data_IF_023743739199
#
_entry.id   IF_023743739199
#
_cell.length_a   1.000
_cell.length_b   1.000
_cell.length_c   1.000
_cell.angle_alpha   90.00
_cell.angle_beta   90.00
_cell.angle_gamma   90.00
#
_symmetry.space_group_name_H-M   'P 1'
#
loop_
_entity.id
_entity.type
_entity.pdbx_description
1 polymer ?
#
# COMPACT_ATOMS: atom_id res chain seq x y z
N UNK A 1 -17.83 54.36 47.40
CA UNK A 1 -18.44 55.73 46.31
C UNK A 1 -18.04 54.89 45.22
N UNK A 2 -19.73 53.86 44.84
CA UNK A 2 -21.11 55.01 44.22
C UNK A 2 -20.35 56.00 42.97
N UNK A 3 -21.42 55.50 42.06
CA UNK A 3 -22.66 55.74 41.40
C UNK A 3 -22.52 54.65 40.20
N UNK A 4 -23.50 54.44 39.23
CA UNK A 4 -24.55 54.46 39.06
C UNK A 4 -25.05 54.84 37.66
N UNK A 5 -25.66 53.69 36.64
CA UNK A 5 -26.68 53.72 35.74
C UNK A 5 -27.12 54.73 34.63
N UNK A 6 -26.93 54.44 33.60
CA UNK A 6 -27.92 55.20 32.53
C UNK A 6 -28.37 53.96 31.31
N UNK A 7 -29.29 53.27 31.70
CA UNK A 7 -30.26 52.62 30.26
C UNK A 7 -30.77 54.31 29.03
N UNK A 8 -30.81 53.96 27.99
CA UNK A 8 -31.45 54.15 26.37
C UNK A 8 -32.07 53.55 25.71
N UNK A 9 -32.92 53.03 25.79
CA UNK A 9 -33.57 52.27 24.30
C UNK A 9 -34.10 52.87 23.44
N UNK A 10 -33.50 52.88 22.26
CA UNK A 10 -34.67 53.30 21.32
C UNK A 10 -35.09 52.38 19.89
N UNK A 11 -36.29 52.23 19.86
CA UNK A 11 -36.47 51.68 18.69
C UNK A 11 -36.94 52.46 17.87
N UNK A 12 -36.64 51.71 16.77
CA UNK A 12 -36.49 52.46 14.95
C UNK A 12 -37.05 51.31 14.06
N UNK A 13 -38.07 51.68 13.50
CA UNK A 13 -39.20 50.72 12.75
C UNK A 13 -38.08 50.65 11.23
N UNK A 14 -38.78 49.24 10.71
CA UNK A 14 -38.94 48.62 9.00
C UNK A 14 -38.46 49.13 8.11
N UNK A 15 -38.14 48.57 6.74
CA UNK A 15 -37.75 48.77 6.12
C UNK A 15 -37.30 47.82 5.28
N UNK A 16 -38.69 46.52 5.19
CA UNK A 16 -38.86 45.68 4.23
C UNK A 16 -38.66 46.02 2.60
N UNK A 17 -37.25 45.70 2.30
CA UNK A 17 -37.28 45.99 0.96
C UNK A 17 -36.52 44.67 0.24
N UNK A 18 -37.85 43.90 -0.44
CA UNK A 18 -37.67 42.68 -1.11
C UNK A 18 -37.20 43.07 -2.45
N UNK A 19 -35.86 42.52 -2.31
CA UNK A 19 -35.35 42.44 -3.48
C UNK A 19 -35.67 40.79 -4.15
N UNK A 20 -36.50 40.36 -5.10
CA UNK A 20 -36.27 39.22 -6.03
C UNK A 20 -35.00 39.65 -6.59
N UNK A 21 -34.01 38.19 -5.99
CA UNK A 21 -33.03 37.20 -6.85
C UNK A 21 -33.65 36.13 -7.44
N UNK A 22 -34.30 36.43 -8.89
CA UNK A 22 -34.30 34.96 -9.46
C UNK A 22 -33.02 34.65 -10.52
N UNK A 23 -32.39 33.56 -9.75
CA UNK A 23 -31.77 32.81 -10.85
C UNK A 23 -30.68 32.41 -10.06
N UNK A 24 -30.84 31.78 -9.19
CA UNK A 24 -29.62 30.99 -8.71
C UNK A 24 -29.81 29.39 -8.77
N UNK A 25 -29.23 29.20 -9.92
CA UNK A 25 -29.37 27.24 -10.16
C UNK A 25 -28.37 26.81 -9.13
N UNK A 26 -29.20 25.92 -8.34
CA UNK A 26 -28.52 25.16 -7.43
C UNK A 26 -27.51 23.82 -7.72
N UNK A 27 -26.13 24.65 -7.65
CA UNK A 27 -25.44 24.02 -8.10
C UNK A 27 -25.56 22.50 -6.99
N UNK A 28 -25.71 21.44 -7.50
CA UNK A 28 -26.00 20.31 -6.67
C UNK A 28 -24.46 20.05 -5.98
N UNK A 29 -23.86 20.45 -4.78
CA UNK A 29 -23.00 19.65 -4.50
C UNK A 29 -23.06 18.15 -4.46
N UNK A 30 -22.46 17.61 -5.54
CA UNK A 30 -22.56 16.22 -5.60
C UNK A 30 -21.61 15.49 -4.60
N UNK A 31 -22.31 14.90 -3.33
CA UNK A 31 -21.69 14.05 -2.62
C UNK A 31 -20.60 13.01 -3.24
N UNK A 32 -20.09 13.08 -2.06
CA UNK A 32 -19.02 12.00 -2.67
C UNK A 32 -18.74 11.22 -3.42
N UNK A 33 -18.52 11.07 -4.56
CA UNK A 33 -18.83 10.12 -5.43
C UNK A 33 -18.22 8.77 -5.18
N UNK A 34 -19.14 7.11 -5.17
CA UNK A 34 -18.57 6.48 -4.31
C UNK A 34 -17.14 6.10 -5.08
N UNK A 35 -16.60 5.18 -4.76
CA UNK A 35 -15.41 5.12 -5.48
C UNK A 35 -16.04 3.59 -6.74
N UNK A 36 -15.03 4.02 -7.76
CA UNK A 36 -15.50 2.81 -8.93
C UNK A 36 -15.44 1.90 -8.78
N UNK A 37 -15.69 0.71 -9.43
CA UNK A 37 -15.49 -0.30 -9.53
C UNK A 37 -14.30 -0.72 -10.61
N UNK A 38 -13.58 -1.69 -10.28
CA UNK A 38 -12.64 -2.47 -11.32
C UNK A 38 -12.88 -2.69 -12.44
N UNK A 39 -14.24 -2.92 -12.84
CA UNK A 39 -14.61 -2.79 -14.21
C UNK A 39 -15.16 -1.46 -14.76
N UNK A 40 -15.32 -0.41 -13.69
CA UNK A 40 -15.41 0.69 -14.48
C UNK A 40 -14.11 1.34 -15.15
N UNK A 41 -13.53 0.64 -14.32
CA UNK A 41 -11.91 1.60 -14.63
C UNK A 41 -10.79 0.64 -15.90
N UNK A 42 -11.57 -0.44 -15.91
CA UNK A 42 -10.46 -1.38 -16.99
C UNK A 42 -10.62 -0.66 -18.25
N UNK A 43 -11.60 0.02 -18.73
CA UNK A 43 -11.53 0.68 -20.06
C UNK A 43 -10.63 1.43 -20.49
N UNK A 44 -9.96 1.94 -19.37
CA UNK A 44 -8.90 3.16 -19.04
C UNK A 44 -7.43 2.32 -19.63
N UNK A 45 -7.25 1.50 -19.02
CA UNK A 45 -5.99 0.50 -19.25
C UNK A 45 -5.81 0.12 -20.57
N UNK A 46 -4.70 0.69 -21.62
CA UNK A 46 -4.16 0.19 -22.08
C UNK A 46 -3.68 -1.27 -22.63
N UNK A 47 -3.85 -1.90 -23.59
CA UNK A 47 -3.46 -3.28 -23.41
C UNK A 47 -2.39 -3.18 -24.56
N UNK A 48 -1.70 -2.41 -24.96
CA UNK A 48 -0.19 -2.12 -26.11
C UNK A 48 0.63 -2.58 -24.45
N UNK A 49 1.57 -3.24 -25.30
CA UNK A 49 2.83 -3.67 -25.24
C UNK A 49 2.81 -5.04 -23.86
N UNK A 50 1.18 -5.68 -23.46
CA UNK A 50 1.18 -7.20 -23.16
C UNK A 50 1.67 -8.46 -23.57
N UNK A 51 2.88 -8.66 -22.93
CA UNK A 51 3.55 -10.17 -23.90
C UNK A 51 2.42 -11.04 -23.64
N UNK A 52 2.27 -12.28 -24.68
CA UNK A 52 1.68 -12.99 -24.71
C UNK A 52 2.28 -14.26 -23.84
N UNK A 53 3.34 -13.88 -23.46
CA UNK A 53 4.21 -15.38 -22.84
C UNK A 53 4.90 -14.85 -21.26
N UNK A 54 4.29 -13.78 -20.71
CA UNK A 54 4.69 -13.12 -18.88
C UNK A 54 5.45 -12.27 -19.55
N UNK A 55 6.87 -11.88 -18.56
CA UNK A 55 7.22 -10.51 -18.30
C UNK A 55 8.23 -10.34 -19.16
N UNK A 56 8.56 -11.57 -20.27
CA UNK A 56 9.52 -11.30 -21.29
C UNK A 56 11.43 -11.80 -20.67
N UNK A 57 11.93 -11.97 -21.81
CA UNK A 57 13.39 -12.02 -21.80
C UNK A 57 13.77 -11.13 -21.54
N UNK A 58 13.49 -10.48 -21.91
CA UNK A 58 14.47 -8.45 -22.10
C UNK A 58 14.40 -7.37 -20.35
N UNK A 59 13.24 -8.19 -19.81
CA UNK A 59 13.61 -7.94 -18.04
C UNK A 59 14.83 -7.89 -17.82
N UNK A 60 15.46 -6.78 -17.30
CA UNK A 60 16.81 -6.87 -16.35
C UNK A 60 16.39 -6.68 -15.45
N UNK A 61 16.47 -8.18 -14.09
CA UNK A 61 16.10 -7.72 -13.13
C UNK A 61 17.40 -7.25 -12.20
N UNK A 62 16.88 -6.22 -11.48
CA UNK A 62 17.64 -5.57 -10.75
C UNK A 62 18.33 -6.46 -9.56
N UNK A 63 19.47 -6.63 -9.35
CA UNK A 63 20.04 -6.77 -7.93
C UNK A 63 19.79 -8.27 -7.45
N UNK A 64 18.69 -9.62 -8.07
CA UNK A 64 18.80 -10.39 -7.09
C UNK A 64 18.39 -11.09 -7.81
N UNK A 65 18.56 -12.39 -7.59
CA UNK A 65 18.52 -13.77 -8.62
C UNK A 65 17.72 -14.81 -9.26
N UNK A 66 16.94 -13.32 -9.81
CA UNK A 66 15.21 -13.91 -10.32
C UNK A 66 15.83 -13.83 -11.90
N UNK A 67 16.40 -15.24 -12.42
CA UNK A 67 17.00 -14.90 -14.21
C UNK A 67 16.01 -15.77 -14.79
N UNK A 68 15.32 -14.89 -15.93
CA UNK A 68 14.26 -15.72 -16.95
C UNK A 68 14.94 -17.12 -17.18
N UNK A 69 15.89 -17.06 -17.51
CA UNK A 69 16.11 -18.81 -17.52
C UNK A 69 15.67 -19.74 -16.68
N UNK A 70 15.69 -19.57 -15.49
CA UNK A 70 15.39 -20.26 -14.10
C UNK A 70 13.71 -20.21 -14.04
N UNK A 71 12.89 -19.60 -14.86
CA UNK A 71 11.59 -19.55 -13.97
C UNK A 71 11.25 -21.21 -14.83
N UNK A 72 10.38 -21.81 -13.47
CA UNK A 72 9.38 -23.16 -13.50
C UNK A 72 8.35 -22.69 -14.74
N UNK A 73 7.95 -23.80 -15.52
CA UNK A 73 6.91 -23.90 -15.99
C UNK A 73 5.70 -22.90 -15.50
N UNK A 74 4.53 -23.02 -16.47
CA UNK A 74 2.86 -22.40 -15.70
C UNK A 74 2.84 -22.51 -14.60
N UNK A 75 2.12 -21.99 -14.16
CA UNK A 75 1.57 -22.67 -12.89
C UNK A 75 0.90 -23.97 -12.73
N UNK A 76 1.28 -24.63 -11.75
CA UNK A 76 0.77 -26.00 -11.35
C UNK A 76 -0.90 -25.69 -11.00
N UNK A 77 -1.87 -26.16 -12.37
CA UNK A 77 -3.69 -26.22 -11.60
C UNK A 77 -3.87 -27.10 -10.66
N UNK A 78 -2.81 -27.80 -9.84
CA UNK A 78 -3.29 -28.68 -8.73
C UNK A 78 -3.09 -28.01 -7.61
N UNK A 79 -2.83 -26.68 -7.73
CA UNK A 79 -2.92 -25.53 -6.58
C UNK A 79 -4.14 -25.11 -6.41
N UNK A 80 -4.43 -25.25 -4.53
CA UNK A 80 -5.69 -24.43 -4.36
C UNK A 80 -6.20 -22.92 -5.07
N UNK A 81 -7.08 -22.76 -5.13
CA UNK A 81 -7.71 -21.84 -5.34
C UNK A 81 -7.89 -20.94 -6.79
N UNK A 82 -7.01 -21.32 -7.56
CA UNK A 82 -7.38 -21.64 -9.00
C UNK A 82 -6.57 -20.45 -9.71
N UNK A 83 -5.18 -19.75 -8.88
CA UNK A 83 -4.30 -19.51 -9.68
C UNK A 83 -4.76 -17.84 -9.92
N UNK A 84 -4.18 -17.37 -11.11
CA UNK A 84 -4.20 -16.00 -11.20
C UNK A 84 -5.74 -15.49 -11.47
N UNK A 85 -6.92 -16.36 -11.43
CA UNK A 85 -8.73 -16.52 -11.83
C UNK A 85 -9.16 -16.06 -10.13
N UNK A 86 -8.05 -16.28 -9.37
CA UNK A 86 -8.96 -16.39 -7.77
C UNK A 86 -9.28 -14.44 -7.48
N UNK A 87 -8.29 -13.84 -7.51
CA UNK A 87 -8.68 -12.52 -7.25
C UNK A 87 -7.37 -11.50 -8.36
N UNK A 88 -8.49 -10.66 -8.79
CA UNK A 88 -8.44 -9.49 -9.36
C UNK A 88 -7.23 -8.59 -8.76
N UNK A 89 -6.22 -7.97 -9.16
CA UNK A 89 -4.94 -7.45 -8.57
C UNK A 89 -4.09 -6.82 -9.35
N UNK A 90 -3.46 -5.55 -8.33
CA UNK A 90 -2.18 -5.10 -8.48
C UNK A 90 -1.07 -5.66 -7.84
N UNK A 91 0.19 -5.90 -8.22
CA UNK A 91 0.97 -7.20 -8.48
C UNK A 91 2.52 -6.33 -8.81
N UNK A 92 3.30 -6.30 -7.84
CA UNK A 92 4.61 -6.04 -7.94
C UNK A 92 5.90 -6.67 -6.94
N UNK A 93 7.39 -6.41 -7.94
CA UNK A 93 7.96 -7.29 -6.86
C UNK A 93 9.36 -6.70 -6.60
N UNK A 94 10.30 -7.05 -5.98
CA UNK A 94 11.59 -6.49 -6.21
C UNK A 94 12.29 -7.42 -7.40
N UNK A 95 13.80 -6.86 -7.76
CA UNK A 95 13.88 -7.40 -9.13
C UNK A 95 13.20 -7.61 -10.34
N UNK A 96 11.57 -7.38 -9.88
CA UNK A 96 10.84 -7.13 -11.50
C UNK A 96 10.78 -5.49 -12.37
N UNK A 97 11.07 -5.37 -12.98
CA UNK A 97 10.96 -3.88 -13.29
C UNK A 97 9.29 -3.44 -13.95
N UNK A 98 8.34 -4.49 -13.08
CA UNK A 98 7.15 -4.02 -13.76
C UNK A 98 6.02 -4.41 -12.79
N UNK A 99 5.15 -3.25 -13.55
CA UNK A 99 3.67 -3.30 -12.52
C UNK A 99 2.78 -3.90 -13.57
N UNK A 100 1.69 -4.97 -12.32
CA UNK A 100 0.64 -5.52 -13.47
C UNK A 100 -0.37 -5.52 -12.70
N UNK A 101 -1.62 -5.40 -13.31
CA UNK A 101 -2.53 -5.68 -13.36
C UNK A 101 -3.27 -6.87 -13.88
N UNK A 102 -3.80 -7.56 -13.10
CA UNK A 102 -4.19 -8.86 -12.98
C UNK A 102 -6.06 -9.09 -12.95
N UNK A 103 -6.81 -9.16 -14.51
CA UNK A 103 -8.00 -9.83 -14.07
C UNK A 103 -8.26 -11.05 -14.87
N UNK A 104 -9.15 -11.39 -14.19
CA UNK A 104 -10.02 -12.72 -14.99
C UNK A 104 -9.25 -14.18 -15.10
N UNK A 105 -7.80 -14.11 -14.51
CA UNK A 105 -6.83 -14.86 -14.41
C UNK A 105 -5.90 -14.84 -15.72
N UNK A 106 -5.96 -13.61 -15.58
CA UNK A 106 -5.46 -12.65 -17.20
C UNK A 106 -4.18 -11.87 -16.54
N UNK A 107 -2.63 -11.17 -17.12
CA UNK A 107 -2.46 -9.75 -17.11
C UNK A 107 -3.07 -9.18 -17.98
N UNK A 108 -3.77 -8.18 -17.96
CA UNK A 108 -4.75 -7.05 -18.52
C UNK A 108 -4.04 -5.85 -18.84
N UNK A 109 -2.78 -5.49 -18.25
CA UNK A 109 -2.11 -3.99 -17.76
C UNK A 109 -1.07 -4.35 -17.17
N UNK A 110 0.44 -4.09 -18.08
CA UNK A 110 1.29 -3.65 -17.10
C UNK A 110 2.02 -2.32 -17.52
N UNK A 111 2.91 -2.37 -16.67
CA UNK A 111 3.69 -0.88 -16.75
C UNK A 111 5.13 -0.70 -16.73
N UNK A 112 6.17 -0.44 -17.57
CA UNK A 112 7.42 -0.86 -17.35
C UNK A 112 7.92 0.30 -16.76
N UNK A 113 8.91 0.04 -15.34
CA UNK A 113 9.50 1.01 -14.74
C UNK A 113 10.78 1.11 -15.19
N UNK A 114 11.34 0.63 -16.08
CA UNK A 114 12.74 0.85 -16.56
C UNK A 114 13.23 -0.03 -15.45
N UNK A 115 15.11 0.31 -15.64
CA UNK A 115 15.80 -0.60 -15.11
C UNK A 115 15.84 0.34 -13.41
N UNK A 116 16.19 -0.65 -12.66
CA UNK A 116 16.54 -0.33 -10.93
C UNK A 116 16.31 -1.15 -10.18
N UNK A 117 16.15 -1.10 -8.75
CA UNK A 117 16.15 -2.22 -7.80
C UNK A 117 14.71 -2.51 -7.28
N UNK A 118 14.48 -2.39 -5.91
CA UNK A 118 13.13 -2.58 -5.57
C UNK A 118 11.62 -2.09 -6.13
N UNK A 119 10.83 -2.95 -6.03
CA UNK A 119 9.27 -2.73 -6.06
C UNK A 119 8.72 -2.79 -4.97
N UNK A 120 8.66 -1.80 -3.68
CA UNK A 120 8.23 -1.92 -2.69
C UNK A 120 6.53 -1.77 -2.30
N UNK A 121 6.04 -0.91 -2.72
CA UNK A 121 4.28 -0.21 -2.38
C UNK A 121 4.04 0.21 -3.42
N UNK A 122 2.37 -0.12 -4.00
CA UNK A 122 2.11 0.53 -5.18
C UNK A 122 0.11 0.59 -4.17
N UNK A 123 -0.19 1.88 -4.77
CA UNK A 123 -1.75 1.74 -4.71
C UNK A 123 -2.00 2.09 -5.85
N UNK A 124 -3.33 1.29 -6.12
CA UNK A 124 -4.53 1.59 -7.44
C UNK A 124 -5.39 2.80 -6.58
N UNK A 125 -5.31 4.43 -7.50
CA UNK A 125 -5.83 5.36 -6.78
C UNK A 125 -7.49 4.87 -7.21
N UNK A 126 -8.40 5.68 -7.30
CA UNK A 126 -10.30 5.38 -7.65
C UNK A 126 -9.99 6.02 -8.76
N UNK A 127 -9.01 6.84 -9.54
CA UNK A 127 -9.08 6.91 -10.94
C UNK A 127 -8.69 6.20 -11.83
N UNK A 128 -8.28 4.86 -11.14
CA UNK A 128 -7.15 4.07 -11.74
C UNK A 128 -5.60 4.39 -12.50
N UNK A 129 -4.96 5.71 -11.46
CA UNK A 129 -3.59 5.82 -12.01
C UNK A 129 -3.09 5.04 -10.78
N UNK A 130 -1.95 4.86 -10.90
CA UNK A 130 -0.71 3.80 -9.87
C UNK A 130 0.09 4.75 -9.34
N UNK A 131 0.05 4.89 -7.80
CA UNK A 131 1.08 5.24 -7.14
C UNK A 131 1.69 4.67 -6.39
N UNK A 132 3.65 4.86 -6.58
CA UNK A 132 4.36 3.50 -6.10
C UNK A 132 5.26 4.15 -5.91
N UNK A 133 6.39 3.18 -5.36
CA UNK A 133 7.31 3.66 -4.94
C UNK A 133 8.88 2.41 -5.44
N UNK A 134 9.87 3.06 -6.02
CA UNK A 134 11.12 2.12 -6.53
C UNK A 134 12.08 3.11 -6.30
N UNK A 135 12.49 2.14 -5.05
CA UNK A 135 13.66 2.34 -3.48
C UNK A 135 14.29 3.52 -4.29
N UNK A 136 15.09 4.11 -5.78
CA UNK A 136 15.30 5.63 -6.06
C UNK A 136 14.53 6.53 -6.53
N UNK A 137 13.06 6.07 -6.44
CA UNK A 137 12.40 7.46 -6.50
C UNK A 137 10.77 6.67 -6.39
N UNK A 138 9.82 7.58 -6.51
CA UNK A 138 8.65 7.08 -6.24
C UNK A 138 7.64 7.85 -7.73
N UNK A 139 6.94 7.18 -8.10
CA UNK A 139 6.14 7.83 -9.01
C UNK A 139 4.75 7.98 -9.43
N UNK A 140 3.40 8.68 -10.10
CA UNK A 140 2.33 7.97 -9.88
C UNK A 140 1.86 7.81 -11.91
N UNK A 141 1.88 6.90 -12.17
CA UNK A 141 1.44 6.83 -13.24
C UNK A 141 -0.30 6.75 -13.69
N UNK A 142 -0.91 7.22 -15.27
CA UNK A 142 -2.10 6.85 -15.60
C UNK A 142 -2.36 5.53 -15.96
N UNK A 143 -3.72 4.75 -16.17
CA UNK A 143 -3.67 3.46 -17.04
C UNK A 143 -3.14 3.93 -18.61
N UNK A 144 -3.07 4.89 -19.26
CA UNK A 144 -2.68 5.11 -20.41
C UNK A 144 -0.92 5.64 -20.44
N UNK A 145 -0.47 4.98 -19.36
CA UNK A 145 1.02 4.91 -18.93
C UNK A 145 1.37 6.32 -19.04
N UNK A 146 0.88 7.29 -18.81
CA UNK A 146 1.77 8.50 -18.64
C UNK A 146 2.37 8.82 -17.01
N UNK A 147 3.72 9.47 -17.20
CA UNK A 147 3.73 9.86 -15.72
C UNK A 147 3.83 11.18 -15.56
N UNK A 148 2.70 11.33 -14.44
CA UNK A 148 2.21 12.92 -14.26
C UNK A 148 2.36 13.28 -12.97
N UNK A 149 3.24 11.91 -11.96
CA UNK A 149 4.02 12.96 -10.77
C UNK A 149 5.40 11.81 -10.68
N UNK A 150 6.63 12.44 -10.18
CA UNK A 150 7.89 11.74 -9.99
C UNK A 150 8.37 12.49 -8.71
N UNK A 151 9.24 11.65 -7.59
CA UNK A 151 9.88 12.18 -7.05
C UNK A 151 11.31 11.16 -7.38
N UNK A 152 12.47 11.83 -7.70
CA UNK A 152 13.38 10.97 -7.56
C UNK A 152 14.69 11.29 -6.09
N UNK A 153 14.85 10.48 -5.61
CA UNK A 153 15.58 10.40 -4.53
C UNK A 153 17.11 11.15 -4.87
N UNK A 154 17.45 12.27 -3.94
CA UNK A 154 19.20 12.46 -3.89
C UNK A 154 19.95 11.53 -3.78
N UNK A 155 21.30 11.55 -3.38
CA UNK A 155 22.03 10.23 -3.37
C UNK A 155 21.84 10.21 -1.95
N UNK A 156 22.30 8.72 -1.84
CA UNK A 156 21.79 8.44 -0.18
C UNK A 156 20.38 7.94 0.10
N UNK A 157 19.54 8.79 -0.42
CA UNK A 157 17.96 8.31 -0.46
C UNK A 157 17.32 6.98 -0.90
N UNK A 158 16.78 6.55 0.00
CA UNK A 158 16.02 5.39 -0.55
C UNK A 158 13.88 5.46 -0.09
N UNK A 159 13.30 4.82 -0.94
CA UNK A 159 11.79 4.62 -0.16
C UNK A 159 11.43 3.66 -0.70
N UNK A 160 10.96 3.27 0.07
CA UNK A 160 10.23 1.95 0.52
C UNK A 160 8.56 1.96 0.58
N UNK A 161 8.30 2.95 0.98
CA UNK A 161 6.76 2.60 1.43
C UNK A 161 5.95 4.19 1.04
N UNK A 162 4.96 4.07 0.25
CA UNK A 162 3.76 5.39 0.42
C UNK A 162 2.73 5.07 0.27
N UNK A 163 2.20 5.89 0.72
CA UNK A 163 0.35 5.62 1.08
C UNK A 163 -0.63 6.87 0.68
N UNK A 164 -1.59 6.90 0.18
CA UNK A 164 -2.40 7.68 -0.41
C UNK A 164 -3.27 8.51 0.94
N UNK A 165 -3.37 9.68 1.38
CA UNK A 165 -4.44 10.18 2.16
C UNK A 165 -5.43 10.96 1.01
N UNK A 166 -6.89 10.06 1.27
CA UNK A 166 -8.04 10.57 0.33
C UNK A 166 -7.80 11.46 -1.10
N UNK A 167 -8.40 12.27 -1.89
CA UNK A 167 -8.36 12.33 -3.05
C UNK A 167 -6.88 12.93 -3.30
N UNK A 168 -6.48 13.80 -2.52
CA UNK A 168 -5.25 14.74 -3.48
C UNK A 168 -3.55 14.45 -2.73
N UNK A 169 -4.05 13.73 -1.31
CA UNK A 169 -2.35 13.48 -0.86
C UNK A 169 -1.72 12.55 -0.64
N UNK A 170 -0.31 11.98 -0.20
CA UNK A 170 -0.11 11.14 0.08
C UNK A 170 0.56 11.20 1.19
N UNK A 171 0.93 10.22 1.77
CA UNK A 171 2.16 10.29 2.92
C UNK A 171 3.25 9.09 2.39
N UNK A 172 5.00 9.29 2.20
CA UNK A 172 6.02 8.72 2.04
C UNK A 172 7.15 9.17 2.92
N UNK A 173 7.49 7.57 3.38
CA UNK A 173 9.19 7.95 4.12
C UNK A 173 10.26 7.88 2.91
N UNK A 174 11.18 8.24 3.26
CA UNK A 174 12.81 9.13 2.66
C UNK A 174 13.41 8.39 3.99
N UNK A 175 13.85 7.11 3.67
CA UNK A 175 15.24 6.73 4.08
C UNK A 175 16.93 7.09 3.74
N UNK A 176 17.20 7.92 4.92
CA UNK A 176 18.26 8.76 4.68
C UNK A 176 19.19 9.23 5.71
N UNK A 177 20.04 9.83 6.30
CA UNK A 177 20.52 10.62 7.20
C UNK A 177 20.63 12.04 7.23
N UNK A 178 19.47 12.62 7.95
CA UNK A 178 18.59 12.12 8.78
C UNK A 178 17.43 11.36 7.30
N UNK A 179 16.35 10.46 8.25
CA UNK A 179 15.49 10.56 7.43
C UNK A 179 13.98 11.00 7.36
N UNK A 180 13.20 11.83 7.16
CA UNK A 180 12.00 12.30 6.88
C UNK A 180 10.73 11.54 6.33
N UNK A 181 9.74 11.74 6.78
CA UNK A 181 8.23 11.43 6.63
C UNK A 181 7.67 12.78 5.80
N UNK A 182 7.32 12.70 4.57
CA UNK A 182 7.12 13.78 3.31
C UNK A 182 5.40 13.76 3.43
N UNK A 183 4.61 14.31 3.57
CA UNK A 183 3.02 14.51 3.72
C UNK A 183 3.06 15.52 2.50
N UNK A 184 2.19 15.08 0.88
CA UNK A 184 1.92 16.03 -0.17
C UNK A 184 1.12 15.49 -0.81
N UNK A 185 0.80 16.45 -1.61
CA UNK A 185 -0.20 16.45 -2.14
C UNK A 185 0.71 15.83 -3.95
N UNK A 186 -0.17 14.77 -4.15
CA UNK A 186 0.33 14.24 -5.56
C UNK A 186 -0.28 14.60 -6.70
N UNK A 187 -0.61 15.58 -6.33
CA UNK A 187 -1.08 15.97 -7.79
C UNK A 187 -0.84 17.15 -8.34
N UNK A 188 -0.02 18.46 -7.34
CA UNK A 188 0.74 19.40 -7.42
C UNK A 188 2.12 19.13 -7.10
N UNK A 189 2.64 18.23 -5.98
CA UNK A 189 3.61 18.01 -5.82
C UNK A 189 4.51 18.91 -4.34
N UNK A 190 3.33 19.94 -4.09
CA UNK A 190 3.25 20.64 -2.76
C UNK A 190 3.48 19.90 -1.78
N UNK A 191 4.55 20.30 -1.00
CA UNK A 191 4.91 19.91 0.51
C UNK A 191 3.48 20.27 1.57
N UNK A 192 2.96 19.11 1.96
CA UNK A 192 2.19 19.75 3.14
C UNK A 192 2.68 19.81 4.66
N UNK A 193 3.37 19.41 4.95
CA UNK A 193 4.19 18.90 6.01
C UNK A 193 5.35 18.16 5.42
N UNK A 194 6.75 18.25 6.59
CA UNK A 194 8.14 17.51 7.01
C UNK A 194 8.14 16.97 7.66
N UNK A 195 8.30 15.93 8.35
CA UNK A 195 8.86 15.60 9.73
C UNK A 195 10.45 14.72 9.53
N UNK A 196 11.55 15.28 10.06
CA UNK A 196 12.69 14.45 10.62
C UNK A 196 12.30 12.92 11.41
N UNK A 197 12.65 12.01 10.95
CA UNK A 197 12.31 10.67 11.96
C UNK A 197 14.10 10.19 12.31
N UNK A 198 14.17 9.87 13.37
CA UNK A 198 15.79 9.05 13.62
C UNK A 198 15.76 7.16 13.32
N UNK A 199 16.75 6.94 13.09
CA UNK A 199 17.07 5.34 12.56
C UNK A 199 18.15 5.77 13.80
N UNK A 200 18.73 4.22 14.66
CA UNK A 200 20.06 3.85 15.11
C UNK A 200 20.96 2.76 14.36
N UNK A 201 20.90 2.98 12.92
CA UNK A 201 21.42 2.14 11.95
C UNK A 201 22.52 2.68 11.36
N UNK A 202 23.56 1.84 10.67
CA UNK A 202 24.19 2.45 9.75
C UNK A 202 23.95 2.35 8.25
N UNK A 203 23.02 2.20 7.74
CA UNK A 203 22.67 2.02 6.32
C UNK A 203 21.21 2.65 6.32
N UNK A 204 21.11 3.33 5.25
CA UNK A 204 19.79 3.92 4.75
C UNK A 204 18.68 2.89 4.61
N UNK A 205 19.32 1.31 3.71
CA UNK A 205 18.34 0.07 3.47
C UNK A 205 17.70 -0.18 4.65
N UNK A 206 18.45 -0.36 5.78
CA UNK A 206 17.72 -1.12 7.10
C UNK A 206 17.10 0.02 7.77
N UNK A 207 16.87 1.02 7.16
CA UNK A 207 16.11 1.82 8.57
C UNK A 207 14.34 1.24 8.35
N UNK A 208 13.84 1.53 7.36
CA UNK A 208 12.32 1.01 7.47
C UNK A 208 11.90 0.36 6.26
N UNK A 209 10.86 -0.83 6.07
CA UNK A 209 10.02 -0.78 4.72
C UNK A 209 8.93 -0.15 4.52
N UNK A 210 8.03 -0.54 5.75
CA UNK A 210 6.69 -0.19 5.73
C UNK A 210 6.20 1.07 6.84
N UNK A 211 5.68 1.90 6.12
CA UNK A 211 4.81 2.83 7.08
C UNK A 211 3.89 2.81 6.67
N UNK A 212 2.62 3.00 7.54
CA UNK A 212 0.94 2.89 7.38
C UNK A 212 0.20 4.31 8.27
N UNK A 213 -0.46 5.01 7.41
CA UNK A 213 -1.12 6.02 8.40
C UNK A 213 -2.88 5.34 8.63
N UNK A 214 -3.30 5.06 10.14
CA UNK A 214 -4.28 4.66 10.18
C UNK A 214 -5.56 5.29 10.39
N UNK A 215 -6.97 4.25 10.33
CA UNK A 215 -7.98 5.77 10.39
C UNK A 215 -8.23 6.49 11.48
N UNK A 216 -7.39 6.20 12.69
CA UNK A 216 -7.75 6.93 14.02
C UNK A 216 -6.59 7.84 13.84
N UNK A 217 -5.71 8.44 12.79
CA UNK A 217 -4.88 9.29 12.29
C UNK A 217 -3.82 9.13 13.17
N UNK A 218 -3.20 7.72 13.48
CA UNK A 218 -2.07 7.43 14.27
C UNK A 218 -1.17 7.02 13.08
N UNK A 219 0.27 6.84 13.31
CA UNK A 219 1.32 6.32 12.15
C UNK A 219 2.27 5.10 12.57
N UNK A 220 1.32 3.70 12.16
CA UNK A 220 2.93 2.94 12.03
C UNK A 220 4.03 2.98 11.31
N UNK A 221 5.38 2.20 11.88
CA UNK A 221 6.51 3.13 11.45
C UNK A 221 7.49 1.60 11.59
N UNK A 222 7.75 0.66 10.59
CA UNK A 222 8.42 -0.77 10.50
C UNK A 222 10.05 -0.23 10.71
N UNK A 223 10.22 0.20 11.93
CA UNK A 223 12.07 0.50 12.15
C UNK A 223 12.69 -1.13 11.95
N UNK A 224 12.96 -1.72 10.88
CA UNK A 224 13.46 -2.70 10.47
C UNK A 224 15.02 -2.94 11.34
N UNK A 225 15.66 -2.75 11.24
CA UNK A 225 17.01 -2.68 11.72
C UNK A 225 17.09 -2.49 12.97
N UNK A 226 15.88 -1.77 13.77
CA UNK A 226 15.85 -1.64 15.47
C UNK A 226 14.83 -2.92 15.85
N UNK A 227 14.49 -3.79 14.99
CA UNK A 227 13.72 -4.60 15.77
C UNK A 227 12.33 -4.17 16.40
N UNK A 228 11.65 -3.23 15.66
CA UNK A 228 10.55 -2.88 16.53
C UNK A 228 9.20 -1.72 15.35
N UNK A 229 8.20 -2.03 15.73
CA UNK A 229 7.22 -0.99 15.10
C UNK A 229 6.61 0.12 16.21
N UNK A 230 6.85 1.08 15.55
CA UNK A 230 6.35 2.48 16.75
C UNK A 230 4.99 2.85 16.17
N UNK A 231 4.10 3.17 16.88
CA UNK A 231 3.18 3.67 16.50
C UNK A 231 3.61 5.45 17.10
N UNK A 232 2.98 6.09 16.62
CA UNK A 232 2.98 7.50 16.65
C UNK A 232 1.79 8.57 15.97
N UNK A 233 1.38 9.11 17.32
CA UNK A 233 0.38 9.94 17.63
C UNK A 233 0.22 11.37 16.06
N UNK A 234 -0.86 12.24 16.19
CA UNK A 234 -0.24 13.85 15.59
C UNK A 234 0.43 14.63 15.71
N UNK A 235 1.30 14.41 17.09
CA UNK A 235 1.98 15.60 18.06
C UNK A 235 3.60 14.80 17.83
N UNK A 236 3.29 13.53 17.38
CA UNK A 236 4.74 12.75 17.37
C UNK A 236 5.40 11.98 18.33
N UNK A 237 3.90 12.05 19.55
CA UNK A 237 4.27 11.11 20.54
C UNK A 237 4.15 9.68 20.59
N UNK A 238 4.82 9.21 21.35
CA UNK A 238 4.96 7.21 20.71
C UNK A 238 3.69 6.94 21.59
N UNK A 239 3.00 6.32 21.02
CA UNK A 239 1.73 5.91 21.16
C UNK A 239 1.90 4.10 21.65
N UNK A 240 2.60 3.54 21.43
CA UNK A 240 2.71 2.11 21.47
C UNK A 240 4.10 1.99 20.63
N UNK A 241 5.07 1.01 21.27
CA UNK A 241 6.05 0.13 20.77
C UNK A 241 5.91 -1.03 20.75
N UNK A 242 6.01 -1.98 19.65
CA UNK A 242 5.96 -3.51 19.42
C UNK A 242 7.22 -4.16 19.32
N UNK A 243 7.67 -4.71 20.54
CA UNK A 243 9.25 -5.44 20.41
C UNK A 243 8.92 -6.59 19.36
N UNK A 244 9.25 -7.11 17.72
CA UNK A 244 9.47 -7.56 16.65
C UNK A 244 10.50 -7.69 15.77
N UNK A 245 10.83 -8.73 15.39
CA UNK A 245 11.63 -9.30 14.98
C UNK A 245 12.03 -8.76 12.84
N UNK A 246 12.86 -7.87 12.97
CA UNK A 246 12.77 -7.69 11.07
C UNK A 246 11.46 -6.87 10.81
N UNK A 247 10.38 -6.14 11.37
CA UNK A 247 9.12 -5.74 10.75
C UNK A 247 9.18 -5.44 9.70
N UNK A 248 8.62 -5.97 8.16
CA UNK A 248 8.75 -5.38 6.92
C UNK A 248 7.54 -4.99 7.34
N UNK A 249 6.24 -4.92 7.36
CA UNK A 249 4.94 -4.40 7.20
C UNK A 249 4.53 -4.30 8.99
N UNK A 250 3.67 -3.57 8.85
CA UNK A 250 2.34 -3.40 10.42
C UNK A 250 1.18 -2.56 9.34
N UNK A 251 0.11 -3.28 10.15
CA UNK A 251 -1.32 -2.60 9.52
C UNK A 251 -2.09 -2.47 10.58
N UNK A 252 -3.13 -1.89 11.03
CA UNK A 252 -3.81 -1.97 12.01
C UNK A 252 -5.07 -2.23 11.26
N UNK A 253 -5.45 -3.07 11.56
CA UNK A 253 -7.27 -3.99 11.24
C UNK A 253 -8.05 -3.08 11.95
N UNK A 254 -9.51 -3.45 10.66
CA UNK A 254 -10.79 -3.10 11.43
C UNK A 254 -11.13 -3.17 12.77
N UNK A 255 -10.88 -4.29 13.68
CA UNK A 255 -10.85 -4.72 15.26
C UNK A 255 -10.22 -4.19 16.07
N UNK A 256 -9.34 -2.83 15.40
CA UNK A 256 -8.50 -2.79 16.38
C UNK A 256 -7.06 -3.11 16.40
N UNK A 257 -6.94 -4.63 16.12
CA UNK A 257 -5.69 -5.22 16.14
C UNK A 257 -4.48 -4.54 15.04
N UNK A 258 -3.01 -5.22 15.47
CA UNK A 258 -1.81 -4.82 14.45
C UNK A 258 -1.69 -6.35 13.67
N UNK A 259 -1.27 -6.34 12.42
CA UNK A 259 -1.06 -7.43 11.74
C UNK A 259 0.64 -6.91 11.51
N UNK A 260 1.40 -7.34 11.99
CA UNK A 260 2.94 -7.39 11.66
C UNK A 260 3.38 -9.36 10.88
N UNK A 261 4.19 -8.50 9.88
CA UNK A 261 5.20 -9.73 9.45
C UNK A 261 6.70 -9.37 10.09
N UNK A 262 7.32 -10.58 10.58
CA UNK A 262 8.40 -10.47 11.33
C UNK A 262 9.33 -11.38 10.03
N UNK A 263 10.77 -10.47 9.23
CA UNK A 263 11.15 -11.63 7.97
C UNK A 263 12.26 -12.54 9.05
N UNK A 264 12.88 -12.06 9.88
CA UNK A 264 13.78 -13.14 10.78
C UNK A 264 13.10 -14.25 11.30
N UNK A 265 12.15 -13.87 11.59
CA UNK A 265 11.03 -15.59 12.38
C UNK A 265 10.03 -15.98 11.51
N UNK A 266 10.31 -15.30 10.00
CA UNK A 266 9.60 -15.93 9.00
C UNK A 266 7.83 -16.27 8.98
N UNK A 267 7.82 -15.15 10.18
CA UNK A 267 5.89 -15.31 10.44
C UNK A 267 5.20 -14.27 10.36
N UNK A 268 3.87 -13.93 10.30
CA UNK A 268 3.20 -13.47 10.46
C UNK A 268 2.16 -13.42 12.29
N UNK A 269 2.09 -12.00 12.27
CA UNK A 269 1.57 -11.89 14.23
C UNK A 269 -0.01 -10.87 13.95
N UNK A 270 -0.48 -11.12 14.75
CA UNK A 270 -1.58 -9.80 14.79
C UNK A 270 -1.84 -10.41 16.68
N UNK A 271 -1.79 -8.96 16.97
CA UNK A 271 -1.36 -8.40 18.32
C UNK A 271 -2.26 -7.45 18.07
N UNK A 272 -3.33 -7.89 19.84
CA UNK A 272 -4.31 -6.94 20.09
C UNK A 272 -3.41 -5.84 20.90
N UNK A 273 -4.94 -5.09 21.20
CA UNK A 273 -4.41 -3.57 22.39
C UNK A 273 -3.66 -4.43 24.04
N UNK A 274 -3.66 -5.63 24.04
CA UNK A 274 -3.35 -5.93 25.48
C UNK A 274 -2.09 -6.12 25.27
N UNK A 275 -1.36 -6.19 24.04
CA UNK A 275 0.10 -6.38 23.76
C UNK A 275 -0.31 -8.51 23.54
N UNK A 276 -1.14 -9.13 23.54
CA UNK A 276 -1.85 -10.64 23.14
C UNK A 276 -0.97 -10.67 21.98
N UNK A 277 -0.37 -11.64 21.51
CA UNK A 277 -0.31 -12.25 20.24
C UNK A 277 -1.67 -13.08 20.23
N UNK A 278 -2.90 -12.75 19.13
CA UNK A 278 -4.01 -13.20 19.36
C UNK A 278 -4.12 -14.41 18.25
N UNK A 279 -2.98 -14.07 17.18
CA UNK A 279 -3.03 -15.05 15.95
C UNK A 279 -1.87 -14.95 15.31
N UNK A 280 -0.77 -15.87 14.99
CA UNK A 280 0.24 -15.88 13.86
C UNK A 280 -0.23 -17.00 13.35
N UNK A 281 1.03 -16.94 12.20
CA UNK A 281 1.15 -17.83 11.61
C UNK A 281 2.64 -18.15 10.88
N UNK A 282 3.02 -18.96 11.05
CA UNK A 282 4.88 -19.23 10.73
C UNK A 282 5.11 -20.05 9.31
N UNK A 283 5.72 -19.63 8.68
CA UNK A 283 5.63 -19.83 7.47
C UNK A 283 6.08 -21.92 7.38
N UNK A 284 6.78 -22.11 8.18
CA UNK A 284 6.94 -23.65 8.89
C UNK A 284 5.93 -24.43 8.69
N UNK A 285 4.52 -23.46 9.36
CA UNK A 285 3.31 -24.35 9.34
C UNK A 285 2.71 -24.64 8.24
N UNK A 286 2.89 -23.71 7.11
CA UNK A 286 2.37 -24.35 5.43
C UNK A 286 3.19 -25.64 5.44
N UNK A 287 1.95 -26.25 4.31
CA UNK A 287 2.58 -27.41 3.47
C UNK A 287 3.28 -27.15 2.63
N UNK A 288 4.61 -28.01 2.74
CA UNK A 288 6.01 -27.74 2.49
C UNK A 288 5.93 -27.35 0.48
N UNK A 289 4.76 -27.81 -0.59
CA UNK A 289 4.80 -27.39 -1.43
C UNK A 289 4.15 -25.92 -2.00
N UNK A 290 3.18 -25.16 -0.77
CA UNK A 290 3.06 -24.13 -0.10
C UNK A 290 4.03 -23.40 -0.02
N UNK A 291 5.05 -23.94 0.71
CA UNK A 291 5.35 -22.64 1.93
C UNK A 291 6.61 -22.01 0.98
N UNK A 292 5.81 -20.33 1.59
CA UNK A 292 6.79 -19.10 1.33
C UNK A 292 7.90 -19.16 1.94
N UNK A 293 9.39 -18.55 1.15
CA UNK A 293 10.18 -18.33 1.56
C UNK A 293 10.72 -16.79 2.46
N UNK A 294 9.81 -15.82 2.63
CA UNK A 294 10.23 -15.03 3.17
C UNK A 294 8.56 -14.19 3.79
N UNK A 295 8.30 -12.93 4.41
CA UNK A 295 7.70 -12.47 4.79
C UNK A 295 7.52 -10.91 4.38
N UNK A 296 7.42 -10.27 3.18
CA UNK A 296 6.96 -9.34 2.83
C UNK A 296 5.79 -8.66 3.44
N UNK A 297 5.21 -8.10 2.36
CA UNK A 297 3.86 -7.19 2.88
C UNK A 297 2.63 -8.50 3.33
N UNK A 298 1.78 -7.89 3.76
CA UNK A 298 0.44 -8.65 4.01
C UNK A 298 -0.61 -8.42 4.10
N UNK A 299 -1.91 -8.88 3.66
CA UNK A 299 -3.28 -7.98 3.36
C UNK A 299 -4.36 -8.96 4.15
N UNK A 300 -5.02 -8.24 4.97
CA UNK A 300 -6.37 -8.95 5.55
C UNK A 300 -7.18 -8.83 5.09
N UNK A 301 -7.63 -9.73 4.19
CA UNK A 301 -9.17 -9.51 3.41
C UNK A 301 -10.65 -9.30 4.35
N UNK A 302 -11.68 -8.59 4.09
CA UNK A 302 -13.08 -8.88 4.12
C UNK A 302 -13.78 -10.23 5.20
N UNK A 303 -13.45 -11.27 3.98
CA UNK A 303 -13.80 -12.58 4.95
C UNK A 303 -12.85 -13.02 5.85
N UNK A 304 -11.58 -12.38 6.67
CA UNK A 304 -11.07 -12.60 7.62
C UNK A 304 -9.75 -13.48 7.01
N UNK A 305 -9.61 -13.64 5.74
CA UNK A 305 -8.58 -14.26 5.30
C UNK A 305 -7.38 -13.60 5.31
N UNK A 306 -5.93 -13.73 5.44
CA UNK A 306 -5.07 -13.17 5.18
C UNK A 306 -4.27 -13.97 3.98
N UNK A 307 -3.56 -12.54 3.14
CA UNK A 307 -2.98 -13.05 2.17
C UNK A 307 -1.09 -12.41 2.00
N UNK A 308 -0.50 -13.76 2.01
CA UNK A 308 0.64 -13.62 2.71
C UNK A 308 1.95 -13.22 1.40
N UNK A 309 2.96 -12.96 1.34
CA UNK A 309 3.37 -11.90 -0.11
C UNK A 309 4.87 -12.38 0.30
N UNK A 310 5.83 -12.98 -1.07
CA UNK A 310 6.90 -13.64 -0.49
C UNK A 310 7.69 -13.09 -1.88
N UNK A 311 8.98 -13.16 -2.09
CA UNK A 311 9.84 -12.82 -3.21
C UNK A 311 9.86 -14.29 -3.88
N UNK A 312 9.36 -15.69 -3.20
CA UNK A 312 9.19 -16.72 -3.95
C UNK A 312 10.66 -17.50 -4.41
N UNK A 313 11.76 -17.23 -3.39
CA UNK A 313 13.06 -17.56 -3.68
C UNK A 313 13.51 -18.52 -5.30
N UNK A 314 13.59 -17.30 -6.14
CA UNK A 314 13.95 -17.41 -7.53
C UNK A 314 13.55 -18.34 -8.13
N UNK A 315 11.95 -18.58 -7.91
CA UNK A 315 11.21 -19.00 -8.54
C UNK A 315 10.72 -20.32 -8.01
N UNK A 316 11.29 -20.80 -6.95
CA UNK A 316 11.13 -22.44 -6.05
C UNK A 316 9.77 -22.07 -5.22
N UNK A 317 9.62 -21.46 -4.64
CA UNK A 317 8.60 -21.08 -3.76
C UNK A 317 7.25 -20.36 -4.82
N UNK A 318 5.83 -20.47 -3.75
CA UNK A 318 4.94 -19.54 -4.14
C UNK A 318 5.76 -17.92 -4.36
N UNK A 319 4.91 -17.33 -4.82
CA UNK A 319 4.80 -16.04 -4.42
C UNK A 319 4.05 -15.25 -3.41
N UNK A 320 2.45 -15.58 -4.14
CA UNK A 320 1.09 -15.70 -2.45
C UNK A 320 0.77 -16.72 -2.14
N UNK A 321 0.40 -16.56 -0.59
CA UNK A 321 -0.37 -17.42 -0.25
C UNK A 321 -1.66 -17.05 0.40
N UNK A 322 -3.28 -17.14 0.53
CA UNK A 322 -4.21 -17.43 1.29
C UNK A 322 -4.47 -18.02 2.57
N UNK A 323 -4.35 -17.70 3.50
CA UNK A 323 -4.67 -18.81 4.69
C UNK A 323 -6.40 -17.87 5.17
N UNK A 324 -7.01 -19.25 5.79
CA UNK A 324 -8.34 -18.75 6.48
C UNK A 324 -7.80 -18.46 7.85
N UNK A 325 -8.37 -17.76 9.06
CA UNK A 325 -8.70 -17.76 10.02
C UNK A 325 -7.78 -18.76 11.01
N UNK A 326 -8.11 -19.93 10.49
CA UNK A 326 -8.23 -20.92 10.95
C UNK A 326 -7.00 -21.94 10.05
N UNK A 327 -5.78 -20.52 9.91
CA UNK A 327 -4.86 -21.39 9.29
C UNK A 327 -4.73 -22.45 7.81
N UNK A 328 -6.16 -22.67 7.22
CA UNK A 328 -5.90 -23.74 6.46
C UNK A 328 -5.29 -22.36 4.50
N UNK A 329 -5.04 -23.33 3.91
CA UNK A 329 -4.54 -22.72 2.34
C UNK A 329 -5.57 -23.13 1.61
N UNK A 330 -6.43 -21.69 1.29
CA UNK A 330 -7.52 -22.08 0.53
C UNK A 330 -7.08 -21.16 -1.25
N UNK A 331 -5.81 -20.67 -0.93
CA UNK A 331 -5.27 -20.25 -2.77
C UNK A 331 -3.83 -20.02 -2.47
N UNK A 332 -3.33 -20.10 -3.81
CA UNK A 332 -1.77 -20.43 -3.80
C UNK A 332 -1.85 -19.69 -5.04
N UNK A 333 -0.60 -18.63 -5.07
CA UNK A 333 -0.18 -18.02 -6.58
C UNK A 333 1.40 -18.52 -6.63
N UNK A 334 1.50 -19.54 -7.79
CA UNK A 334 2.86 -19.94 -7.90
C UNK A 334 2.80 -19.81 -9.87
N UNK A 335 2.73 -18.46 -9.98
CA UNK A 335 3.15 -17.90 -11.75
C UNK A 335 4.38 -17.27 -11.71
N UNK A 336 5.09 -17.94 -12.11
CA UNK A 336 6.71 -17.26 -12.90
C UNK A 336 6.39 -16.96 -14.00
N UNK A 337 5.88 -17.46 -14.74
CA UNK A 337 5.53 -17.38 -16.15
C UNK A 337 5.00 -15.91 -16.38
N UNK A 338 4.20 -15.70 -15.76
CA UNK A 338 3.44 -14.26 -16.23
C UNK A 338 4.05 -13.03 -15.44
N UNK A 339 4.96 -13.48 -13.60
CA UNK A 339 4.64 -12.97 -13.07
C UNK A 339 6.21 -13.29 -12.08
N UNK A 340 6.96 -11.71 -11.89
CA UNK A 340 8.10 -11.90 -10.55
C UNK A 340 7.73 -12.28 -9.52
N UNK A 341 8.76 -12.04 -8.56
CA UNK A 341 8.75 -12.16 -7.63
C UNK A 341 7.68 -11.18 -7.02
N UNK A 342 6.85 -11.36 -5.43
CA UNK A 342 5.72 -10.36 -4.68
C UNK A 342 6.37 -9.60 -3.60
N UNK A 343 6.43 -8.42 -3.80
CA UNK A 343 7.07 -7.86 -2.16
C UNK A 343 5.60 -6.98 -2.03
N UNK A 344 4.64 -6.43 -2.80
CA UNK A 344 3.27 -5.90 -2.10
C UNK A 344 2.86 -6.31 -3.62
N UNK A 345 0.81 -6.21 -3.03
CA UNK A 345 -0.27 -6.53 -3.93
C UNK A 345 -0.85 -5.87 -3.34
N UNK A 346 -2.03 -5.95 -3.99
CA UNK A 346 -3.44 -4.55 -3.63
C UNK A 346 -4.82 -5.65 -4.46
N UNK A 347 -5.51 -6.10 -3.61
CA UNK A 347 -6.60 -7.05 -4.20
C UNK A 347 -7.84 -6.54 -3.97
N UNK A 348 -7.96 -6.29 -5.37
CA UNK A 348 -8.86 -5.69 -5.86
C UNK A 348 -10.50 -6.06 -5.65
N UNK A 349 -10.85 -6.99 -5.67
CA UNK A 349 -11.98 -7.71 -5.34
C UNK A 349 -12.71 -7.04 -4.11
N UNK A 350 -11.91 -7.16 -3.07
CA UNK A 350 -12.51 -7.29 -1.45
C UNK A 350 -13.16 -6.04 -1.19
N UNK A 351 -11.97 -5.07 -1.03
CA UNK A 351 -12.34 -3.92 -0.71
C UNK A 351 -12.65 -2.40 -1.45
N UNK A 352 -12.74 -2.48 -2.82
CA UNK A 352 -12.58 -1.66 -3.69
C UNK A 352 -11.31 -0.68 -3.75
N UNK A 353 -11.70 0.25 -4.19
CA UNK A 353 -10.53 1.42 -4.44
C UNK A 353 -10.92 2.12 -3.35
N UNK A 354 -9.83 2.73 -2.19
CA UNK A 354 -10.26 3.74 -1.80
C UNK A 354 -9.00 4.03 -1.32
N UNK A 355 -8.85 5.49 -0.96
CA UNK A 355 -7.02 6.31 -0.38
C UNK A 355 -7.44 6.45 0.86
N UNK A 356 -8.78 6.19 1.27
CA UNK A 356 -8.54 6.42 2.83
C UNK A 356 -7.83 5.94 4.01
N UNK A 357 -7.59 6.34 5.00
CA UNK A 357 -6.00 5.29 5.54
C UNK A 357 -7.27 4.54 6.49
N UNK A 358 -6.98 3.54 6.68
CA UNK A 358 -7.63 2.12 7.25
C UNK A 358 -8.62 1.47 6.62
N UNK A 359 -9.47 1.92 5.26
CA UNK A 359 -10.28 1.22 4.59
C UNK A 359 -9.65 -0.27 3.81
N UNK A 360 -8.42 0.00 3.24
CA UNK A 360 -7.62 -1.13 2.99
C UNK A 360 -6.52 -1.76 4.08
N UNK A 361 -7.13 -2.65 4.76
CA UNK A 361 -5.57 -3.37 5.84
C UNK A 361 -4.60 -4.13 5.16
N UNK A 362 -3.76 -3.15 4.21
CA UNK A 362 -2.84 -4.00 3.53
C UNK A 362 -1.34 -3.27 3.49
#
# INVERSE_FOLDING_TARGET
MKFASGLAAMVGLAGIVSLCCTGCASAKCDGPKAPKSLAELLPLFTAEGIPENGPGEDLKMGGFAFRPSNRPDAQDNTLPGGGLARHPMIYIGEGCNRIFLVDQGKVVWKYDTGEGWELDDIWMLKNGDMLFTRMAWAAKVTPDKREVWRYDCKKGEEIHSIQPIGDDEAIMLINAFPARIWRFNHKTGETIWEKEIKFNVGSTHVQSRRMRFTKDNTLLLCYLGENKVVEYDTDWNVVRTFNVSKPWAAIRLKNGNTLITEEDKKRTIEIDKDDNIVWEISLSELPEKYRLDDCQSVCRLQNGNTVLCSRGNGGRSPQLVEVTPAKEVVWVLKDWKNLGPATSVQILSDEGLSENPGDLER
#
